data_IF_725299574389
#
_entry.id   IF_725299574389
#
_cell.length_a   1.000
_cell.length_b   1.000
_cell.length_c   1.000
_cell.angle_alpha   90.00
_cell.angle_beta   90.00
_cell.angle_gamma   90.00
#
_symmetry.space_group_name_H-M   'P 1'
#
loop_
_entity.id
_entity.type
_entity.pdbx_description
1 polymer ?
#
# COMPACT_ATOMS: atom_id res chain seq x y z
N UNK A 1 5.46 -1.16 6.94
CA UNK A 1 6.63 -1.60 6.49
C UNK A 1 7.31 -0.97 7.59
N UNK A 2 8.67 -1.56 8.85
CA UNK A 2 9.17 -0.96 9.83
C UNK A 2 10.55 -0.08 9.05
N UNK A 3 10.77 0.71 8.59
CA UNK A 3 11.90 1.80 8.65
C UNK A 3 12.81 1.93 9.11
N UNK A 4 13.37 0.88 9.31
CA UNK A 4 15.25 1.04 10.50
C UNK A 4 14.63 0.72 11.87
N UNK A 5 14.77 0.21 12.72
CA UNK A 5 14.65 0.36 14.30
C UNK A 5 16.47 0.61 14.48
N UNK A 6 16.64 1.63 14.89
CA UNK A 6 18.15 2.32 15.52
C UNK A 6 18.16 1.90 17.10
N UNK A 7 19.00 1.35 17.31
CA UNK A 7 18.96 0.70 19.39
C UNK A 7 20.54 0.16 19.07
N UNK A 8 21.08 1.03 20.50
CA UNK A 8 22.42 0.63 20.75
C UNK A 8 23.64 1.13 19.40
N UNK A 9 23.48 1.92 18.37
CA UNK A 9 23.72 2.49 17.60
C UNK A 9 24.33 1.34 16.38
N UNK A 10 23.36 0.18 16.19
CA UNK A 10 22.89 -0.07 15.05
C UNK A 10 21.72 -0.02 14.33
N UNK A 11 21.83 -0.40 13.37
CA UNK A 11 20.50 -0.22 12.22
C UNK A 11 20.12 -1.59 12.27
N UNK A 12 18.75 -2.09 12.37
CA UNK A 12 17.76 -3.04 12.28
C UNK A 12 16.99 -2.98 11.03
N UNK A 13 17.06 -3.88 9.76
CA UNK A 13 15.61 -3.90 9.42
C UNK A 13 14.55 -4.71 9.00
N UNK A 14 15.05 -5.92 10.17
CA UNK A 14 13.49 -6.86 9.99
C UNK A 14 13.65 -6.80 11.70
N UNK A 15 12.70 -5.88 12.18
CA UNK A 15 12.22 -6.14 13.62
C UNK A 15 11.00 -7.48 13.57
N UNK A 16 10.92 -7.82 14.69
CA UNK A 16 9.92 -8.88 15.35
C UNK A 16 8.65 -8.33 15.89
N UNK A 17 7.32 -8.90 15.18
CA UNK A 17 5.90 -8.62 15.93
C UNK A 17 5.62 -9.89 16.91
N UNK A 18 4.94 -9.34 18.17
CA UNK A 18 3.72 -10.18 18.31
C UNK A 18 2.62 -9.78 18.65
N UNK A 19 1.54 -10.75 18.15
CA UNK A 19 0.01 -9.86 18.49
C UNK A 19 -0.20 -10.98 19.57
N UNK A 20 -0.28 -11.08 20.81
CA UNK A 20 -0.87 -11.98 21.79
C UNK A 20 -2.41 -11.29 21.91
N UNK A 21 -3.39 -12.06 21.38
CA UNK A 21 -5.12 -12.28 21.30
C UNK A 21 -4.91 -12.51 23.06
N UNK A 22 -5.30 -11.11 24.03
CA UNK A 22 -5.84 -11.13 25.21
C UNK A 22 -7.02 -10.63 24.81
N UNK A 23 -7.86 -11.41 25.98
CA UNK A 23 -8.98 -12.08 25.75
C UNK A 23 -10.10 -10.88 25.46
N UNK A 24 -11.51 -11.63 25.09
CA UNK A 24 -12.75 -11.12 24.86
C UNK A 24 -13.42 -10.03 25.70
N UNK A 25 -13.47 -9.10 25.92
CA UNK A 25 -14.35 -8.11 26.99
C UNK A 25 -15.81 -9.01 27.44
N UNK A 26 -16.34 -9.25 28.55
CA UNK A 26 -17.57 -10.03 28.80
C UNK A 26 -18.62 -9.59 27.28
N UNK A 27 -18.75 -8.35 26.84
CA UNK A 27 -19.33 -8.12 25.95
C UNK A 27 -19.28 -8.83 24.52
N UNK A 28 -18.11 -9.22 24.43
CA UNK A 28 -17.89 -10.21 23.04
C UNK A 28 -16.50 -9.78 21.97
N UNK A 29 -16.11 -8.42 22.74
CA UNK A 29 -15.03 -7.56 22.26
C UNK A 29 -13.87 -7.82 22.23
N UNK A 30 -13.27 -7.98 21.25
CA UNK A 30 -11.88 -8.68 21.07
C UNK A 30 -10.64 -7.28 21.28
N UNK A 31 -9.25 -7.80 22.32
CA UNK A 31 -8.28 -6.54 22.09
C UNK A 31 -7.63 -7.07 21.63
N UNK A 32 -6.64 -6.87 20.35
CA UNK A 32 -5.60 -6.81 19.53
C UNK A 32 -4.44 -6.17 20.12
N UNK A 33 -3.35 -6.66 21.01
CA UNK A 33 -2.30 -5.97 21.37
C UNK A 33 -1.10 -5.97 20.33
N UNK A 34 -0.67 -4.95 20.38
CA UNK A 34 0.80 -5.17 19.50
C UNK A 34 1.72 -4.97 20.17
N UNK A 35 2.62 -5.90 20.50
CA UNK A 35 3.90 -5.44 21.46
C UNK A 35 5.04 -5.50 20.02
N UNK A 36 5.71 -4.45 19.97
CA UNK A 36 7.09 -3.85 19.68
C UNK A 36 7.80 -4.29 20.55
N UNK A 37 8.57 -5.58 19.70
CA UNK A 37 10.05 -6.17 20.77
C UNK A 37 10.94 -5.73 20.18
N UNK A 38 12.12 -4.97 21.29
CA UNK A 38 12.99 -5.01 20.45
C UNK A 38 13.88 -6.20 19.88
N UNK A 39 14.91 -5.62 18.91
CA UNK A 39 16.07 -6.67 17.97
C UNK A 39 16.23 -7.39 19.24
N UNK A 40 16.97 -8.46 18.28
CA UNK A 40 17.57 -9.70 19.33
C UNK A 40 18.72 -8.97 19.65
N UNK A 41 18.98 -9.20 21.03
CA UNK A 41 20.16 -8.60 21.56
C UNK A 41 20.54 -7.07 22.13
N UNK A 42 19.27 -6.38 21.70
CA UNK A 42 18.95 -5.07 22.62
C UNK A 42 18.21 -5.39 23.95
N UNK A 43 18.14 -5.31 24.61
CA UNK A 43 17.77 -5.41 26.04
C UNK A 43 17.51 -3.90 27.05
N UNK A 44 17.60 -2.76 26.32
CA UNK A 44 16.50 -1.73 26.65
C UNK A 44 17.26 -0.53 25.74
N UNK A 45 16.54 0.47 25.87
CA UNK A 45 16.44 1.74 25.19
C UNK A 45 16.74 2.69 25.55
N UNK A 46 17.48 3.76 25.13
CA UNK A 46 18.21 4.59 25.55
C UNK A 46 17.95 5.94 25.25
N UNK A 47 17.98 7.07 25.83
CA UNK A 47 17.69 8.39 25.43
C UNK A 47 17.64 8.96 24.44
N UNK A 48 17.28 9.12 23.37
CA UNK A 48 17.79 9.39 22.00
C UNK A 48 17.27 8.16 21.19
N UNK A 49 16.72 7.02 21.41
CA UNK A 49 16.72 5.92 20.11
C UNK A 49 15.38 6.21 20.27
N UNK A 50 14.56 5.62 18.78
CA UNK A 50 13.32 6.39 18.28
C UNK A 50 13.26 4.88 17.70
N UNK A 51 11.88 4.95 17.47
CA UNK A 51 11.33 3.64 16.79
C UNK A 51 10.43 4.09 15.90
N UNK A 52 10.22 3.47 14.53
CA UNK A 52 9.18 4.26 13.35
C UNK A 52 8.45 2.76 12.70
N UNK A 53 7.42 2.90 12.70
CA UNK A 53 6.88 2.16 12.29
C UNK A 53 5.49 2.61 11.24
N UNK A 54 5.53 1.88 10.41
CA UNK A 54 4.33 2.13 9.15
C UNK A 54 3.10 0.94 9.36
N UNK A 55 1.69 1.57 10.10
CA UNK A 55 0.74 0.44 10.46
C UNK A 55 0.12 1.11 8.85
N UNK A 56 -0.13 -0.62 8.05
CA UNK A 56 -1.61 -0.39 6.65
C UNK A 56 -2.34 -1.61 7.49
N UNK A 57 -3.57 -0.97 8.15
CA UNK A 57 -4.78 -1.10 8.02
C UNK A 57 -5.72 -1.63 7.43
N UNK A 58 -5.92 -3.03 6.71
CA UNK A 58 -6.56 -3.54 6.12
C UNK A 58 -8.03 -4.52 6.69
N UNK A 59 -9.05 -4.00 6.37
CA UNK A 59 -10.10 -4.52 6.59
C UNK A 59 -10.86 -5.35 5.25
N UNK A 60 -11.16 -6.70 5.64
CA UNK A 60 -11.81 -7.31 4.65
C UNK A 60 -12.93 -8.11 4.75
N UNK A 61 -14.37 -8.07 3.74
CA UNK A 61 -14.98 -9.46 4.64
C UNK A 61 -15.15 -10.53 4.74
N UNK A 62 -15.70 -10.70 5.68
CA UNK A 62 -15.51 -12.30 6.68
C UNK A 62 -16.35 -13.23 5.98
N UNK A 63 -17.19 -12.59 5.17
CA UNK A 63 -18.17 -13.55 4.07
C UNK A 63 -18.54 -12.91 2.86
N UNK A 64 -19.44 -13.48 2.08
CA UNK A 64 -19.49 -13.32 0.19
C UNK A 64 -21.00 -12.22 1.11
N UNK A 65 -22.08 -12.28 1.71
CA UNK A 65 -22.97 -11.52 1.91
C UNK A 65 -22.42 -10.00 2.20
N UNK A 66 -21.50 -10.25 2.99
CA UNK A 66 -21.08 -8.52 3.56
C UNK A 66 -20.40 -7.85 2.68
N UNK A 67 -20.12 -8.57 1.35
CA UNK A 67 -19.24 -8.22 0.34
C UNK A 67 -20.48 -7.76 -1.27
N UNK A 68 -20.56 -6.06 -1.00
CA UNK A 68 -21.87 -5.18 -1.79
C UNK A 68 -20.65 -5.29 -3.10
N UNK A 69 -19.82 -5.35 -2.76
CA UNK A 69 -18.48 -4.58 -4.10
C UNK A 69 -19.02 -5.64 -5.53
N UNK A 70 -18.32 -5.27 -6.75
CA UNK A 70 -18.08 -5.32 -7.90
C UNK A 70 -17.47 -6.83 -8.54
N UNK A 71 -16.32 -6.88 -7.57
CA UNK A 71 -15.23 -8.19 -7.52
C UNK A 71 -15.67 -9.12 -7.40
N UNK A 72 -16.18 -9.99 -8.59
CA UNK A 72 -16.34 -11.60 -9.11
C UNK A 72 -15.19 -12.35 -8.29
N UNK A 73 -14.53 -12.12 -8.42
CA UNK A 73 -12.97 -12.83 -8.10
C UNK A 73 -13.01 -12.97 -6.86
N UNK A 74 -13.16 -11.84 -5.75
CA UNK A 74 -13.08 -11.83 -4.19
C UNK A 74 -14.84 -12.65 -4.51
N UNK A 75 -15.73 -12.85 -5.03
CA UNK A 75 -17.04 -12.76 -4.52
C UNK A 75 -17.04 -14.50 -4.32
N UNK A 76 -16.75 -15.05 -5.33
CA UNK A 76 -15.88 -16.04 -5.73
C UNK A 76 -15.30 -17.19 -4.77
N UNK A 77 -14.12 -15.99 -4.19
CA UNK A 77 -13.16 -16.46 -3.28
C UNK A 77 -13.67 -16.25 -2.13
N UNK A 78 -14.51 -15.86 -1.34
CA UNK A 78 -14.99 -15.73 -0.39
C UNK A 78 -16.29 -16.51 0.13
N UNK A 79 -16.76 -16.90 -0.84
CA UNK A 79 -17.91 -18.15 -0.79
C UNK A 79 -17.11 -19.18 -0.74
N UNK A 80 -16.09 -19.90 -1.17
CA UNK A 80 -15.30 -21.00 -1.21
C UNK A 80 -14.60 -20.71 0.42
N UNK A 81 -14.00 -19.62 0.60
CA UNK A 81 -12.85 -19.42 2.26
C UNK A 81 -13.96 -18.31 3.31
N UNK A 82 -15.30 -18.49 3.39
CA UNK A 82 -15.99 -17.90 4.90
C UNK A 82 -14.61 -17.83 5.96
N UNK A 83 -14.72 -16.54 6.29
CA UNK A 83 -13.97 -16.46 8.11
C UNK A 83 -12.66 -16.88 7.83
N UNK A 84 -11.97 -16.83 6.83
CA UNK A 84 -10.49 -17.62 6.70
C UNK A 84 -9.72 -16.56 6.56
N UNK A 85 -8.47 -16.76 7.33
CA UNK A 85 -7.27 -16.15 7.14
C UNK A 85 -6.79 -16.01 5.25
N UNK A 86 -7.04 -17.30 4.68
CA UNK A 86 -6.53 -17.29 3.34
C UNK A 86 -7.09 -16.13 2.55
N UNK A 87 -8.28 -15.34 3.12
CA UNK A 87 -8.48 -13.83 2.28
C UNK A 87 -7.07 -12.61 2.88
N UNK A 88 -6.48 -12.79 3.68
CA UNK A 88 -5.72 -11.64 3.94
C UNK A 88 -4.05 -12.75 3.09
N UNK A 89 -3.99 -13.56 3.12
CA UNK A 89 -2.79 -14.26 2.24
C UNK A 89 -3.34 -14.13 0.40
N UNK A 90 -4.09 -14.23 0.42
CA UNK A 90 -4.31 -13.80 -0.95
C UNK A 90 -3.72 -12.59 -1.58
N UNK A 91 -4.74 -11.53 -0.72
CA UNK A 91 -4.14 -10.26 -0.82
C UNK A 91 -2.57 -10.04 -0.87
N UNK A 92 -1.77 -10.27 -0.28
CA UNK A 92 -0.66 -10.15 0.32
C UNK A 92 0.19 -10.73 -0.99
N UNK A 93 -0.17 -12.25 -1.24
CA UNK A 93 0.36 -12.83 -2.27
C UNK A 93 0.03 -12.14 -3.78
N UNK A 94 -1.28 -11.84 -3.80
CA UNK A 94 -1.36 -11.09 -5.41
C UNK A 94 -0.91 -10.22 -5.61
N UNK A 95 -0.68 -8.83 -4.49
CA UNK A 95 -0.20 -7.57 -4.52
C UNK A 95 1.42 -7.44 -4.11
N UNK A 96 1.88 -8.68 -3.55
CA UNK A 96 3.40 -8.56 -3.24
C UNK A 96 4.14 -9.20 -4.09
N UNK A 97 3.76 -10.66 -4.64
CA UNK A 97 4.66 -11.39 -5.52
C UNK A 97 3.99 -11.21 -7.08
N UNK A 98 2.93 -10.92 -7.17
CA UNK A 98 1.85 -11.25 -8.87
C UNK A 98 1.95 -9.31 -9.52
N UNK A 99 2.26 -8.76 -8.41
CA UNK A 99 2.21 -7.07 -9.11
C UNK A 99 3.48 -6.77 -9.75
N UNK A 100 3.44 -6.41 -11.29
CA UNK A 100 4.32 -5.86 -11.94
C UNK A 100 3.85 -4.54 -12.22
N UNK A 101 4.91 -3.30 -11.73
CA UNK A 101 4.96 -2.07 -12.84
C UNK A 101 5.97 -1.78 -12.97
N UNK A 102 5.81 -1.36 -14.62
CA UNK A 102 6.74 -0.90 -15.21
C UNK A 102 6.54 0.81 -15.24
N UNK A 103 7.48 1.33 -15.06
CA UNK A 103 7.16 3.10 -14.85
C UNK A 103 7.79 3.57 -16.09
N UNK A 104 7.57 4.53 -17.24
CA UNK A 104 8.36 5.52 -18.40
C UNK A 104 8.29 7.19 -17.54
N UNK A 105 9.05 7.90 -17.96
CA UNK A 105 8.83 9.19 -17.00
C UNK A 105 9.14 9.41 -15.85
N UNK A 106 9.63 8.11 -14.78
CA UNK A 106 9.58 8.18 -13.96
C UNK A 106 10.41 7.19 -13.62
N UNK A 107 11.22 6.63 -12.05
CA UNK A 107 11.20 6.16 -11.26
C UNK A 107 10.71 5.18 -9.80
N UNK A 108 10.60 3.61 -10.25
CA UNK A 108 10.28 3.05 -9.56
C UNK A 108 10.90 2.54 -8.26
N UNK A 109 10.74 3.29 -7.19
CA UNK A 109 11.16 2.97 -5.72
C UNK A 109 10.86 1.90 -5.00
N UNK A 110 9.38 1.63 -5.07
CA UNK A 110 8.93 0.87 -4.29
C UNK A 110 7.60 0.13 -5.13
N UNK A 111 7.44 -1.48 -4.93
CA UNK A 111 6.45 -2.02 -5.08
C UNK A 111 5.49 -2.48 -3.90
N UNK A 112 6.17 -2.31 -2.97
CA UNK A 112 5.51 -2.63 -1.79
C UNK A 112 4.24 -1.56 -1.30
N UNK A 113 3.07 -1.85 -1.43
CA UNK A 113 2.04 -1.07 -1.14
C UNK A 113 2.68 0.22 -0.04
N UNK A 114 2.22 1.50 0.13
CA UNK A 114 2.01 1.79 -0.93
C UNK A 114 3.32 2.10 -1.87
N UNK A 115 2.91 1.10 -3.80
CA UNK A 115 3.66 1.33 -4.66
C UNK A 115 4.31 2.37 -4.50
N UNK A 116 5.55 3.30 -4.87
CA UNK A 116 6.27 4.65 -4.79
C UNK A 116 6.97 5.06 -6.13
N UNK A 117 6.81 5.66 -6.95
CA UNK A 117 6.74 6.28 -8.53
C UNK A 117 7.66 7.66 -7.88
N UNK A 118 8.60 7.79 -8.21
CA UNK A 118 9.23 9.10 -7.60
C UNK A 118 9.22 9.61 -9.61
N UNK A 119 8.85 10.72 -9.62
CA UNK A 119 8.11 11.31 -11.14
C UNK A 119 9.46 12.52 -11.68
N UNK A 120 9.83 11.81 -12.93
CA UNK A 120 10.63 13.13 -13.56
C UNK A 120 10.03 14.41 -13.82
N UNK A 121 10.63 15.31 -13.25
CA UNK A 121 9.53 16.77 -13.53
C UNK A 121 10.00 17.18 -15.03
N UNK A 122 11.02 16.90 -15.46
CA UNK A 122 11.39 17.24 -16.95
C UNK A 122 10.49 16.83 -17.92
N UNK A 123 9.96 15.34 -17.26
CA UNK A 123 9.02 14.69 -18.56
C UNK A 123 7.29 15.32 -18.66
N UNK A 124 6.77 15.22 -19.73
CA UNK A 124 5.66 15.29 -19.69
C UNK A 124 4.31 14.66 -19.35
N UNK A 125 4.45 13.37 -18.89
CA UNK A 125 3.93 12.91 -18.05
C UNK A 125 4.47 11.35 -17.82
N UNK A 126 4.33 10.71 -16.43
CA UNK A 126 4.57 9.69 -16.12
C UNK A 126 3.31 8.14 -16.50
N UNK A 127 4.02 7.28 -16.99
CA UNK A 127 3.46 6.11 -17.61
C UNK A 127 3.68 5.18 -16.77
N UNK A 128 2.43 4.17 -16.28
CA UNK A 128 2.43 3.07 -15.45
C UNK A 128 1.71 2.40 -16.30
N UNK A 129 2.50 0.79 -16.67
CA UNK A 129 1.90 -0.46 -16.90
C UNK A 129 1.86 -1.01 -15.83
N UNK A 130 0.53 -1.97 -15.35
CA UNK A 130 0.27 -2.64 -14.11
C UNK A 130 -0.18 -4.21 -14.60
N UNK A 131 0.32 -5.15 -14.71
CA UNK A 131 0.10 -6.73 -14.65
C UNK A 131 -0.04 -7.35 -13.31
N UNK A 132 -0.94 -7.73 -12.88
CA UNK A 132 -1.47 -8.77 -11.77
C UNK A 132 -1.94 -7.27 -10.56
N UNK A 133 -1.73 -8.33 -9.45
CA UNK A 133 -2.44 -7.40 -8.42
C UNK A 133 -3.98 -7.44 -7.83
N UNK A 134 -4.65 -6.93 -7.30
CA UNK A 134 -5.81 -7.09 -6.19
C UNK A 134 -6.25 -6.14 -5.54
N UNK A 135 -7.32 -5.97 -5.58
CA UNK A 135 -8.64 -4.99 -4.92
C UNK A 135 -8.24 -3.13 -5.19
N UNK A 136 -8.20 -2.51 -4.19
CA UNK A 136 -7.55 -1.10 -4.26
C UNK A 136 -5.92 -0.74 -3.72
N UNK A 137 -5.17 -0.79 -4.47
CA UNK A 137 -3.67 -0.98 -4.15
C UNK A 137 -3.80 0.54 -4.14
N UNK A 138 -2.90 1.06 -2.97
CA UNK A 138 -2.44 2.46 -3.46
C UNK A 138 -1.03 2.78 -4.09
N UNK A 139 -1.24 3.77 -4.96
CA UNK A 139 -0.06 4.40 -5.30
C UNK A 139 0.53 5.80 -5.25
N UNK A 140 1.91 6.10 -4.84
CA UNK A 140 2.23 7.53 -4.53
C UNK A 140 3.52 7.70 -5.89
N UNK A 141 3.02 8.86 -6.10
CA UNK A 141 3.37 9.79 -6.84
C UNK A 141 4.57 10.78 -5.77
N UNK A 142 5.86 10.49 -5.79
CA UNK A 142 7.00 11.75 -4.72
C UNK A 142 7.48 12.67 -6.01
N UNK A 143 8.01 13.41 -5.54
CA UNK A 143 9.30 14.42 -6.19
C UNK A 143 8.65 15.87 -6.61
N UNK A 144 7.21 15.51 -6.84
CA UNK A 144 6.41 16.36 -7.11
C UNK A 144 6.65 18.44 -6.54
N UNK A 145 6.91 18.79 -7.84
CA UNK A 145 7.08 20.37 -7.51
C UNK A 145 5.96 21.15 -7.40
N UNK A 146 5.24 20.65 -7.65
CA UNK A 146 3.45 21.35 -7.24
C UNK A 146 2.56 20.35 -7.09
N UNK A 147 0.86 20.63 -6.52
CA UNK A 147 -0.11 19.62 -6.23
C UNK A 147 -0.80 19.64 -7.63
N UNK A 148 -0.69 20.42 -8.89
CA UNK A 148 -1.30 20.58 -10.15
C UNK A 148 -1.16 19.24 -10.74
N UNK A 149 -1.24 18.18 -10.56
CA UNK A 149 -1.48 17.07 -11.58
C UNK A 149 -2.60 16.61 -11.37
N UNK A 150 -3.12 15.36 -12.48
CA UNK A 150 -4.16 14.53 -13.06
C UNK A 150 -3.89 13.47 -13.14
N UNK A 151 -4.34 12.26 -12.70
CA UNK A 151 -4.04 11.05 -12.96
C UNK A 151 -5.03 10.33 -14.09
N UNK A 152 -4.74 9.52 -14.34
CA UNK A 152 -5.81 8.80 -15.58
C UNK A 152 -5.50 7.17 -16.07
N UNK A 153 -6.60 6.32 -15.84
CA UNK A 153 -6.42 4.75 -16.40
C UNK A 153 -6.73 5.08 -17.95
N UNK A 154 -6.10 4.22 -18.64
CA UNK A 154 -6.31 3.83 -20.25
C UNK A 154 -7.39 2.79 -19.99
N UNK A 155 -8.69 3.59 -20.63
CA UNK A 155 -9.73 2.63 -21.36
C UNK A 155 -9.84 2.34 -22.69
N UNK A 156 -9.91 1.10 -22.89
CA UNK A 156 -9.75 0.66 -24.55
C UNK A 156 -8.54 1.33 -25.42
N UNK A 157 -8.98 1.12 -26.73
CA UNK A 157 -7.88 1.75 -27.70
C UNK A 157 -7.41 3.40 -27.40
N UNK A 158 -8.23 4.12 -27.13
CA UNK A 158 -7.83 5.68 -27.16
C UNK A 158 -8.26 6.77 -25.63
N UNK A 159 -9.21 6.03 -25.26
CA UNK A 159 -10.05 6.51 -24.39
C UNK A 159 -9.29 6.57 -22.97
N UNK A 160 -9.47 7.60 -22.04
CA UNK A 160 -8.95 7.71 -20.44
C UNK A 160 -10.34 8.48 -19.62
N UNK A 161 -10.13 7.65 -18.51
CA UNK A 161 -10.24 8.07 -18.19
C UNK A 161 -9.81 8.38 -16.30
N UNK A 162 -10.19 9.96 -15.91
CA UNK A 162 -9.90 10.71 -14.78
C UNK A 162 -10.19 9.71 -14.04
N UNK A 163 -9.24 9.55 -12.46
CA UNK A 163 -8.98 9.05 -11.44
C UNK A 163 -9.41 10.49 -10.20
N UNK A 164 -10.67 9.93 -10.07
CA UNK A 164 -10.90 11.63 -8.92
C UNK A 164 -10.46 11.00 -7.58
N UNK A 165 -10.09 11.67 -6.27
CA UNK A 165 -10.08 11.66 -5.00
C UNK A 165 -8.20 11.40 -5.14
N UNK A 166 -7.91 12.22 -4.38
CA UNK A 166 -5.92 11.53 -4.00
C UNK A 166 -5.90 12.16 -2.99
N UNK A 167 -5.00 11.58 -2.32
CA UNK A 167 -4.23 12.11 -0.89
C UNK A 167 -3.24 13.44 -1.33
N UNK A 168 -3.00 14.19 -0.47
CA UNK A 168 -1.98 14.93 -1.06
C UNK A 168 -1.05 15.39 0.00
N UNK A 169 0.20 15.18 -0.07
CA UNK A 169 0.82 15.65 1.08
C UNK A 169 1.92 16.30 0.52
N UNK A 170 2.68 17.51 1.66
CA UNK A 170 3.75 18.19 1.51
C UNK A 170 5.08 18.08 2.46
N UNK A 171 5.99 17.99 1.82
CA UNK A 171 7.02 17.39 2.92
C UNK A 171 8.11 19.19 2.67
N UNK A 172 7.81 19.76 3.64
CA UNK A 172 8.16 21.34 3.86
C UNK A 172 10.36 21.21 3.98
N UNK A 173 10.62 20.19 4.68
CA UNK A 173 12.44 19.70 4.11
C UNK A 173 12.84 19.44 2.79
N UNK A 174 11.92 19.02 2.30
CA UNK A 174 12.24 18.60 0.63
C UNK A 174 11.71 19.84 -0.29
N UNK A 175 10.89 20.51 -0.07
CA UNK A 175 9.57 21.68 -0.51
C UNK A 175 9.24 20.65 -2.01
N UNK A 176 9.07 19.37 -1.42
CA UNK A 176 8.46 18.52 -2.24
C UNK A 176 6.91 18.21 -2.20
N UNK A 177 5.72 17.25 -3.18
CA UNK A 177 4.63 17.34 -2.70
C UNK A 177 4.69 15.56 -3.03
N UNK A 178 3.94 14.51 -2.82
CA UNK A 178 3.47 13.40 -2.44
C UNK A 178 1.71 13.60 -2.88
N UNK A 179 1.85 12.73 -3.82
CA UNK A 179 0.01 12.70 -4.27
C UNK A 179 -0.27 10.80 -4.51
N UNK A 180 -1.34 10.63 -3.55
CA UNK A 180 -1.55 8.89 -3.25
C UNK A 180 -2.62 8.88 -4.09
N UNK A 181 -2.75 7.94 -4.85
CA UNK A 181 -4.19 7.56 -5.51
C UNK A 181 -4.56 6.06 -5.15
N UNK A 182 -5.88 5.46 -5.35
CA UNK A 182 -5.89 3.86 -5.12
C UNK A 182 -6.42 3.92 -6.65
N UNK A 183 -5.35 2.46 -6.92
CA UNK A 183 -5.82 1.83 -8.43
C UNK A 183 -6.43 0.27 -7.79
N UNK A 184 -7.92 0.59 -8.86
CA UNK A 184 -8.21 -0.85 -8.39
C UNK A 184 -7.73 -1.64 -9.41
N UNK A 185 -7.50 -2.90 -9.07
CA UNK A 185 -6.52 -4.10 -9.78
C UNK A 185 -7.20 -5.19 -9.83
N UNK A 186 -7.06 -6.14 -10.74
CA UNK A 186 -7.54 -7.40 -10.90
C UNK A 186 -6.20 -8.15 -11.12
N UNK A 187 -6.57 -9.95 -10.79
CA UNK A 187 -5.33 -10.35 -10.79
C UNK A 187 -4.95 -10.88 -12.31
N UNK A 188 -5.77 -10.96 -13.30
CA UNK A 188 -5.82 -11.07 -14.95
C UNK A 188 -5.55 -9.82 -15.18
N UNK A 189 -5.52 -8.49 -14.70
CA UNK A 189 -6.24 -7.20 -15.56
C UNK A 189 -4.56 -6.85 -15.90
N UNK A 190 -4.32 -6.52 -16.81
CA UNK A 190 -3.26 -5.10 -17.33
C UNK A 190 -4.38 -4.19 -17.81
N UNK A 191 -3.31 -2.76 -17.24
CA UNK A 191 -3.54 -2.04 -17.24
C UNK A 191 -2.58 -0.59 -17.52
N UNK A 192 -3.30 0.41 -18.48
CA UNK A 192 -2.40 1.36 -18.50
C UNK A 192 -2.37 2.74 -17.45
N UNK A 193 -1.93 3.56 -17.42
CA UNK A 193 -1.67 5.05 -16.14
C UNK A 193 -1.15 6.08 -16.39
N UNK A 194 -1.25 7.19 -16.57
CA UNK A 194 -0.54 8.36 -16.48
C UNK A 194 -1.23 9.57 -15.84
N UNK A 195 0.15 10.18 -15.28
CA UNK A 195 0.29 11.51 -14.68
C UNK A 195 0.38 12.08 -15.08
N UNK A 196 -0.37 13.32 -15.25
CA UNK A 196 0.00 14.48 -16.28
C UNK A 196 -0.08 15.43 -15.34
N UNK A 197 1.21 16.72 -15.55
CA UNK A 197 0.75 17.99 -14.83
C UNK A 197 -0.03 18.73 -15.58
N UNK A 198 -1.29 19.44 -15.11
CA UNK A 198 -2.08 20.79 -15.56
C UNK A 198 -2.18 21.78 -15.11
#
# INVERSE_FOLDING_TARGET
>A
KFNIATAGGETYSTPSLTFPCQQTSEDGRMSVEVNIRPPVGITQFAAGDTVTIDVEWMTTPGVVEDYYGPNNELKGFLTLNPMSWQIVKREIDLNYRHLVISVEGGTLESTYAPARVRVDCSESAVILRLKGGVGGSPIEFVGLQHPSYEFYQTVGKDNERKIEGCQIDYDASKAEYTMTYTMMLGATFESSWKLKQV
#
